data_IF_095324554763
#
_entry.id   IF_095324554763
#
_cell.length_a   1.000
_cell.length_b   1.000
_cell.length_c   1.000
_cell.angle_alpha   90.00
_cell.angle_beta   90.00
_cell.angle_gamma   90.00
#
_symmetry.space_group_name_H-M   'P 1'
#
loop_
_entity.id
_entity.type
_entity.pdbx_description
1 polymer ?
#
# COMPACT_ATOMS: atom_id res chain seq x y z
N UNK A 1 19.05 -0.13 -18.44
CA UNK A 1 17.99 -0.87 -17.88
C UNK A 1 17.49 0.23 -16.17
N UNK A 2 15.82 0.74 -16.38
CA UNK A 2 15.75 1.54 -15.40
C UNK A 2 15.59 0.57 -14.17
N UNK A 3 16.15 1.30 -12.60
CA UNK A 3 16.23 0.62 -11.66
C UNK A 3 15.29 0.39 -11.38
N UNK A 4 14.59 -1.11 -10.42
CA UNK A 4 14.30 -1.95 -10.01
C UNK A 4 13.65 -1.68 -8.31
N UNK A 5 14.96 -0.71 -7.80
CA UNK A 5 15.50 -0.52 -6.63
C UNK A 5 14.11 0.32 -6.11
N UNK A 6 13.78 1.35 -6.14
CA UNK A 6 12.67 2.19 -5.59
C UNK A 6 11.28 1.57 -5.84
N UNK A 7 10.80 0.64 -6.72
CA UNK A 7 9.83 0.02 -6.61
C UNK A 7 9.89 -1.02 -5.15
N UNK A 8 10.58 -1.91 -5.26
CA UNK A 8 11.31 -2.32 -3.94
C UNK A 8 11.49 -1.64 -2.78
N UNK A 9 11.46 -0.94 -2.22
CA UNK A 9 11.49 0.16 -1.66
C UNK A 9 10.36 0.90 -0.87
N UNK A 10 10.04 1.43 -1.88
CA UNK A 10 8.32 1.72 -1.89
C UNK A 10 7.27 0.41 -1.35
N UNK A 11 7.70 -0.74 -1.80
CA UNK A 11 7.08 -1.89 -1.55
C UNK A 11 7.27 -2.15 0.57
N UNK A 12 8.33 -2.60 0.33
CA UNK A 12 8.88 -2.71 2.26
C UNK A 12 8.10 -1.76 2.99
N UNK A 13 8.54 -0.48 2.56
CA UNK A 13 7.75 0.96 3.18
C UNK A 13 6.64 0.68 3.51
N UNK A 14 5.83 0.36 2.17
CA UNK A 14 4.46 -0.15 2.42
C UNK A 14 4.01 -0.89 3.56
N UNK A 15 4.87 -2.39 3.03
CA UNK A 15 4.02 -3.53 4.03
C UNK A 15 5.00 -3.32 5.52
N UNK A 16 5.78 -2.03 5.82
CA UNK A 16 6.28 -1.72 7.57
C UNK A 16 4.85 -0.99 8.02
N UNK A 17 4.34 -0.30 7.33
CA UNK A 17 3.76 1.01 7.64
C UNK A 17 2.32 0.08 7.52
N UNK A 18 1.82 -0.74 7.23
CA UNK A 18 0.86 -1.13 6.78
C UNK A 18 0.62 -2.30 8.09
N UNK A 19 1.85 -3.20 8.29
CA UNK A 19 2.05 -3.84 9.62
C UNK A 19 2.15 -3.00 10.60
N UNK A 20 2.79 -1.91 10.63
CA UNK A 20 2.48 -1.55 11.90
C UNK A 20 1.04 -0.85 12.54
N UNK A 21 0.53 -0.10 11.21
CA UNK A 21 -0.94 0.48 10.94
C UNK A 21 -1.62 -0.58 11.90
N UNK A 22 -2.13 -2.08 10.73
CA UNK A 22 -2.83 -3.68 11.84
C UNK A 22 -2.72 -3.22 12.93
N UNK A 23 -1.14 -3.66 13.52
CA UNK A 23 -1.17 -3.79 15.02
C UNK A 23 -1.57 -2.29 15.87
N UNK A 24 -1.27 -0.69 15.17
CA UNK A 24 -2.28 -0.25 16.29
C UNK A 24 -3.92 -0.36 16.13
N UNK A 25 -4.46 -0.72 15.32
CA UNK A 25 -5.46 -0.67 15.43
C UNK A 25 -6.09 -1.97 16.23
N UNK A 26 -5.05 -3.52 16.53
CA UNK A 26 -5.21 -4.36 17.35
C UNK A 26 -5.27 -5.74 16.73
N UNK A 27 -5.11 -5.93 15.25
CA UNK A 27 -4.30 -7.16 14.58
C UNK A 27 -3.63 -7.17 15.39
N UNK A 28 -3.69 -8.67 15.77
CA UNK A 28 -2.61 -9.66 16.23
C UNK A 28 -2.18 -11.14 15.12
N UNK A 29 -3.73 -11.76 14.43
CA UNK A 29 -3.84 -12.65 13.66
C UNK A 29 -2.54 -12.68 12.80
N UNK A 30 -1.85 -14.06 12.78
CA UNK A 30 -0.79 -13.96 11.89
C UNK A 30 -0.93 -13.92 10.62
N UNK A 31 -2.61 -14.63 10.05
CA UNK A 31 -3.00 -14.83 8.95
C UNK A 31 -2.98 -13.52 8.72
N UNK A 32 -3.43 -12.82 9.22
CA UNK A 32 -4.24 -10.91 8.68
C UNK A 32 -3.05 -10.51 8.44
N UNK A 33 -1.98 -10.48 9.59
CA UNK A 33 -0.63 -9.48 8.90
C UNK A 33 0.06 -10.48 7.75
N UNK A 34 0.07 -11.75 7.45
CA UNK A 34 0.59 -12.10 6.15
C UNK A 34 -0.13 -12.29 5.19
N UNK A 35 -1.65 -12.18 4.89
CA UNK A 35 -2.49 -11.76 4.38
C UNK A 35 -2.18 -9.75 3.16
N UNK A 36 -1.72 -8.91 4.23
CA UNK A 36 -1.77 -8.20 3.93
C UNK A 36 0.06 -7.59 2.88
N UNK A 37 0.95 -8.27 3.47
CA UNK A 37 2.28 -8.57 3.11
C UNK A 37 2.04 -9.38 1.69
N UNK A 38 1.14 -9.94 1.41
CA UNK A 38 0.69 -11.10 -0.07
C UNK A 38 -0.09 -9.78 -0.63
N UNK A 39 -0.82 -9.33 -0.25
CA UNK A 39 -1.93 -8.40 -1.07
C UNK A 39 -1.49 -6.90 -1.85
N UNK A 40 -0.19 -6.74 -0.77
CA UNK A 40 0.55 -5.23 -1.56
C UNK A 40 1.28 -5.64 -2.32
N UNK A 41 2.18 -7.08 -2.80
CA UNK A 41 2.45 -7.57 -3.41
C UNK A 41 1.83 -7.88 -5.06
N UNK A 42 0.61 -8.24 -4.75
CA UNK A 42 -0.11 -8.39 -5.99
C UNK A 42 -0.99 -6.72 -6.23
N UNK A 43 -1.02 -5.67 -5.09
CA UNK A 43 -1.87 -4.87 -6.07
C UNK A 43 -1.05 -3.70 -5.74
N UNK A 44 -0.15 -2.77 -5.10
CA UNK A 44 0.88 -1.87 -5.23
C UNK A 44 2.23 -2.10 -6.09
N UNK A 45 2.70 -3.30 -6.24
CA UNK A 45 3.53 -3.48 -6.97
C UNK A 45 3.63 -2.98 -8.18
N UNK A 46 2.33 -4.06 -9.11
CA UNK A 46 1.79 -3.38 -10.63
C UNK A 46 1.33 -1.77 -10.51
N UNK A 47 0.58 -1.34 -9.58
CA UNK A 47 0.34 -0.42 -9.35
C UNK A 47 1.56 0.78 -9.66
N UNK A 48 2.39 0.46 -8.81
CA UNK A 48 3.71 1.12 -9.20
C UNK A 48 4.69 1.12 -10.21
N UNK A 49 4.49 -0.60 -10.24
CA UNK A 49 5.41 -0.16 -11.73
C UNK A 49 4.66 0.87 -13.22
N UNK A 50 3.26 0.66 -13.39
CA UNK A 50 2.91 1.07 -14.17
C UNK A 50 2.22 2.58 -14.05
N UNK A 51 2.59 2.77 -13.05
CA UNK A 51 2.98 4.72 -12.44
C UNK A 51 4.39 4.97 -12.63
N UNK A 52 5.33 4.47 -13.21
CA UNK A 52 6.44 4.59 -12.71
C UNK A 52 7.13 4.76 -14.64
N UNK A 53 6.92 2.81 -14.96
CA UNK A 53 6.91 3.32 -17.04
C UNK A 53 6.35 3.30 -17.68
N UNK A 54 4.32 3.34 -17.26
CA UNK A 54 3.54 4.07 -18.05
C UNK A 54 3.04 5.25 -18.53
N UNK A 55 3.36 5.63 -17.47
CA UNK A 55 3.45 7.49 -17.08
C UNK A 55 2.09 7.66 -16.19
N UNK A 56 1.54 7.32 -16.00
CA UNK A 56 0.12 7.54 -15.07
C UNK A 56 -0.25 9.07 -14.25
N UNK A 57 -1.29 9.78 -15.23
CA UNK A 57 -1.44 10.99 -14.25
C UNK A 57 -2.11 11.03 -12.97
N UNK A 58 -2.04 12.10 -12.69
CA UNK A 58 -2.16 11.65 -10.89
C UNK A 58 -3.64 11.53 -10.60
N UNK A 59 -4.75 11.85 -11.58
CA UNK A 59 -6.05 11.15 -11.56
C UNK A 59 -5.92 9.69 -11.85
N UNK A 60 -4.91 9.34 -13.03
CA UNK A 60 -4.73 7.77 -12.53
C UNK A 60 -3.87 7.13 -11.90
N UNK A 61 -3.40 7.81 -11.00
CA UNK A 61 -2.77 6.95 -9.94
C UNK A 61 -3.58 6.68 -8.64
N UNK A 62 -4.89 8.11 -8.40
CA UNK A 62 -5.64 8.03 -7.09
C UNK A 62 -6.88 7.01 -7.83
N UNK A 63 -7.07 6.92 -9.03
CA UNK A 63 -7.62 6.02 -9.59
C UNK A 63 -7.58 4.36 -9.40
N UNK A 64 -5.82 3.97 -9.46
CA UNK A 64 -5.69 2.59 -9.45
C UNK A 64 -5.26 2.48 -7.98
N UNK A 65 -5.13 3.41 -6.88
CA UNK A 65 -5.04 3.41 -5.58
C UNK A 65 -6.47 3.42 -4.68
N UNK A 66 -7.49 3.92 -5.39
CA UNK A 66 -9.15 3.60 -5.19
C UNK A 66 -9.30 2.14 -5.88
N UNK A 67 -9.15 1.08 -6.37
CA UNK A 67 -9.34 0.25 -7.24
C UNK A 67 -8.19 -0.43 -6.03
N UNK A 68 -7.51 -0.48 -5.52
CA UNK A 68 -6.50 -1.45 -5.06
C UNK A 68 -7.04 -1.10 -3.64
N UNK A 69 -7.89 -0.08 -3.05
CA UNK A 69 -8.55 0.08 -2.34
C UNK A 69 -9.82 -1.32 -2.01
N UNK A 70 -10.51 -1.15 -3.36
CA UNK A 70 -11.61 -1.97 -3.19
C UNK A 70 -11.01 -3.89 -2.72
N UNK A 71 -10.14 -3.98 -4.07
CA UNK A 71 -9.24 -5.12 -4.28
C UNK A 71 -8.86 -6.12 -2.60
N UNK A 72 -8.25 -4.90 -2.03
CA UNK A 72 -7.39 -4.69 -0.51
C UNK A 72 -8.77 -5.70 0.45
N UNK A 73 -9.94 -4.29 0.65
CA UNK A 73 -10.74 -4.64 1.67
C UNK A 73 -11.28 -6.36 1.60
N UNK A 74 -11.77 -6.26 -0.07
CA UNK A 74 -12.13 -7.59 -0.42
C UNK A 74 -11.37 -9.17 -0.04
N UNK A 75 -9.94 -8.84 -0.47
CA UNK A 75 -8.94 -9.74 0.42
C UNK A 75 -8.82 -9.78 1.83
N UNK A 76 -8.88 -8.80 2.66
CA UNK A 76 -9.71 -8.75 4.00
C UNK A 76 -10.53 -9.49 4.40
N UNK A 77 -11.38 -9.29 4.02
CA UNK A 77 -12.95 -9.78 3.96
C UNK A 77 -12.60 -11.49 4.31
N UNK A 78 -11.83 -11.83 3.04
CA UNK A 78 -11.61 -13.35 3.37
C UNK A 78 -10.86 -13.96 4.67
N UNK A 79 -10.33 -13.01 5.21
CA UNK A 79 -9.43 -13.46 6.73
C UNK A 79 -10.36 -12.87 7.86
N UNK A 80 -10.89 -11.66 7.98
CA UNK A 80 -11.05 -10.89 8.49
C UNK A 80 -12.68 -11.87 9.40
N UNK A 81 -13.60 -12.08 7.99
CA UNK A 81 -15.15 -12.22 8.03
C UNK A 81 -16.05 -11.40 8.87
N UNK A 82 -15.42 -9.63 8.34
CA UNK A 82 -16.28 -8.63 9.17
C UNK A 82 -15.99 -7.73 8.13
N UNK A 83 -16.70 -7.05 7.16
CA UNK A 83 -17.04 -6.40 6.02
C UNK A 83 -16.64 -4.97 6.69
N UNK A 84 -17.01 -4.36 8.20
CA UNK A 84 -16.78 -2.87 8.07
C UNK A 84 -14.94 -3.10 8.35
N UNK A 85 -14.86 -4.10 9.58
CA UNK A 85 -13.51 -4.60 9.53
C UNK A 85 -12.50 -4.50 8.88
N UNK A 86 -12.78 -5.32 7.93
CA UNK A 86 -11.94 -4.75 6.67
C UNK A 86 -12.08 -3.87 5.56
N UNK A 87 -12.96 -3.51 5.67
CA UNK A 87 -12.82 -1.68 4.94
C UNK A 87 -11.77 -1.03 5.51
N UNK A 88 -12.01 -0.88 6.73
CA UNK A 88 -11.27 -0.22 7.81
C UNK A 88 -9.89 -0.42 7.48
N UNK A 89 -9.81 -1.69 7.70
CA UNK A 89 -8.01 -1.67 7.75
C UNK A 89 -7.51 -1.60 6.23
N UNK A 90 -8.61 -2.08 5.09
CA UNK A 90 -7.69 -1.26 3.48
C UNK A 90 -7.97 0.24 3.78
N UNK A 91 -8.56 0.91 4.10
CA UNK A 91 -8.74 2.32 4.23
C UNK A 91 -7.75 2.95 4.38
N UNK A 92 -7.44 2.63 5.92
CA UNK A 92 -6.56 3.14 6.51
C UNK A 92 -5.11 2.65 6.22
N UNK A 93 -4.98 1.42 6.16
CA UNK A 93 -3.48 0.66 5.38
C UNK A 93 -3.22 1.89 4.06
N UNK A 94 -3.94 2.31 3.41
CA UNK A 94 -3.49 2.61 1.91
C UNK A 94 -3.80 3.91 1.88
N UNK A 95 -4.29 4.79 2.90
CA UNK A 95 -4.69 5.90 2.96
C UNK A 95 -3.07 6.27 4.19
N UNK A 96 -2.69 5.79 4.85
CA UNK A 96 -1.25 6.38 5.41
C UNK A 96 -0.02 6.05 4.41
N UNK A 97 -0.35 4.91 4.17
CA UNK A 97 0.96 4.14 2.74
C UNK A 97 1.11 5.88 1.96
N UNK A 98 0.23 5.71 1.17
CA UNK A 98 -0.17 6.84 0.47
C UNK A 98 0.48 8.14 1.13
N UNK A 99 -0.29 8.62 1.98
CA UNK A 99 0.21 10.48 2.41
C UNK A 99 1.68 10.02 3.38
N UNK A 100 2.28 8.92 3.19
CA UNK A 100 3.71 8.98 3.38
C UNK A 100 4.20 8.63 2.50
N UNK A 101 4.30 7.91 1.19
CA UNK A 101 4.59 8.19 0.01
C UNK A 101 4.32 9.94 -0.40
N UNK A 102 3.64 10.50 -0.93
CA UNK A 102 2.80 11.77 -0.46
C UNK A 102 4.01 12.86 -0.10
N UNK A 103 4.48 12.30 1.30
CA UNK A 103 5.29 13.12 2.20
C UNK A 103 6.88 12.92 1.56
N UNK A 104 7.07 11.72 1.21
CA UNK A 104 8.82 11.46 0.47
C UNK A 104 9.18 11.97 -0.74
N UNK A 105 7.78 11.92 -1.51
CA UNK A 105 7.84 12.69 -2.83
C UNK A 105 8.06 14.27 -2.54
N UNK A 106 7.01 14.40 -1.74
CA UNK A 106 7.32 16.43 -2.16
C UNK A 106 8.34 17.16 -0.79
N UNK A 107 8.92 16.03 0.17
CA UNK A 107 9.98 17.25 1.15
C UNK A 107 11.09 15.71 0.93
N UNK A 108 12.16 15.63 -0.19
CA UNK A 108 12.95 14.75 -1.05
C UNK A 108 13.92 14.33 0.61
N UNK A 109 14.45 15.73 0.88
CA UNK A 109 15.22 16.34 2.16
C UNK A 109 15.35 15.66 3.30
N UNK A 110 14.23 14.90 3.49
CA UNK A 110 13.99 14.21 4.52
C UNK A 110 13.86 12.32 4.14
N UNK A 111 13.66 12.12 2.86
CA UNK A 111 13.42 10.76 2.49
C UNK A 111 14.13 10.61 0.55
N UNK A 112 15.57 11.27 0.68
CA UNK A 112 16.32 10.87 -0.33
C UNK A 112 16.87 10.10 -1.00
N UNK A 113 16.36 8.33 -0.29
CA UNK A 113 16.09 7.15 -0.81
C UNK A 113 15.01 6.53 -1.53
N UNK A 114 13.58 6.78 -1.27
CA UNK A 114 12.52 6.48 -1.74
C UNK A 114 11.75 7.48 -2.60
N UNK A 115 12.17 8.34 -3.49
CA UNK A 115 11.71 8.69 -4.83
C UNK A 115 12.65 8.25 -5.74
#
# INVERSE_FOLDING_TARGET
>A
MESVAPILLALLATIMIEIAVLLLLGEKRRKVLLASVVINIITNVPLNIIAQYVGLSTVGVITGELIVVVVEALWYYLFVKKAGQALVYSLLCNAISFLVGLICTTLPDICYHLA
#
